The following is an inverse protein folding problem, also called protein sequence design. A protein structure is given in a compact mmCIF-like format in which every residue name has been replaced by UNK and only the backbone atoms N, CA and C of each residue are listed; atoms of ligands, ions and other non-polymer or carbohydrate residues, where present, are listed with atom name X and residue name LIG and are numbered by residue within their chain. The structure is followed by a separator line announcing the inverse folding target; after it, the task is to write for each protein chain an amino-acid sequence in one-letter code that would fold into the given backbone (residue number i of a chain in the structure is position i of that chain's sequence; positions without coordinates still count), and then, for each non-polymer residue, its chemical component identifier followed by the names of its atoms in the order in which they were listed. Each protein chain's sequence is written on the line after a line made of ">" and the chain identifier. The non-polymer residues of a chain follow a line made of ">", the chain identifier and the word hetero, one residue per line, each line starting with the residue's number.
data_IF_692040155357
#
_entry.id   IF_692040155357
#
_cell.length_a   1.000
_cell.length_b   1.000
_cell.length_c   1.000
_cell.angle_alpha   90.00
_cell.angle_beta   90.00
_cell.angle_gamma   90.00
#
_symmetry.space_group_name_H-M   'P 1'
#
loop_
_entity.id
_entity.type
_entity.pdbx_description
1 polymer ?
#
# COMPACT_ATOMS: atom_id res chain seq x y z
N UNK A 1 -29.10 16.08 -21.81
CA UNK A 1 -27.42 16.91 -21.81
C UNK A 1 -27.17 17.59 -20.89
N UNK A 2 -26.06 17.02 -20.02
CA UNK A 2 -25.41 17.12 -18.87
C UNK A 2 -24.20 17.58 -19.17
N UNK A 3 -23.79 19.01 -19.62
CA UNK A 3 -22.64 19.15 -19.60
C UNK A 3 -22.10 19.46 -17.97
N UNK A 4 -21.37 18.25 -17.93
CA UNK A 4 -20.44 18.05 -17.10
C UNK A 4 -19.02 18.74 -17.40
N UNK A 5 -18.62 19.83 -17.38
CA UNK A 5 -17.03 20.44 -17.38
C UNK A 5 -15.90 19.67 -17.25
N UNK A 6 -15.53 19.30 -17.77
CA UNK A 6 -14.55 18.27 -17.91
C UNK A 6 -13.46 18.17 -16.86
N UNK A 7 -13.15 19.51 -15.92
CA UNK A 7 -12.32 19.42 -14.77
C UNK A 7 -13.01 19.05 -13.61
N UNK A 8 -14.68 18.85 -13.75
CA UNK A 8 -14.92 18.12 -12.61
C UNK A 8 -15.05 16.31 -12.72
N UNK A 9 -15.13 15.52 -13.94
CA UNK A 9 -15.02 14.41 -14.31
C UNK A 9 -13.30 13.70 -13.52
N UNK A 10 -12.50 14.65 -13.35
CA UNK A 10 -11.32 13.70 -12.78
C UNK A 10 -11.22 14.19 -11.18
N UNK A 11 -11.86 14.35 -10.54
CA UNK A 11 -11.24 14.83 -8.99
C UNK A 11 -11.67 13.74 -8.58
N UNK A 12 -13.15 12.98 -8.86
CA UNK A 12 -13.20 11.78 -7.71
C UNK A 12 -12.72 10.83 -7.78
N UNK A 13 -11.82 10.06 -8.73
CA UNK A 13 -11.28 8.87 -8.88
C UNK A 13 -9.42 9.50 -8.04
N UNK A 14 -9.48 10.46 -7.97
CA UNK A 14 -8.44 11.05 -7.42
C UNK A 14 -8.32 11.15 -5.79
N UNK A 15 -9.92 11.61 -5.49
CA UNK A 15 -9.85 11.52 -3.86
C UNK A 15 -10.08 10.05 -3.58
N UNK A 16 -10.65 9.02 -4.08
CA UNK A 16 -10.84 7.72 -3.88
C UNK A 16 -9.52 7.09 -3.78
N UNK A 17 -8.52 7.32 -4.97
CA UNK A 17 -7.39 6.78 -4.90
C UNK A 17 -6.42 7.44 -3.74
N UNK A 18 -6.95 8.60 -3.13
CA UNK A 18 -5.73 8.74 -2.13
C UNK A 18 -6.58 8.50 -0.92
N UNK A 19 -7.57 7.96 -0.86
CA UNK A 19 -8.21 7.27 0.32
C UNK A 19 -7.91 5.76 0.72
N UNK A 20 -7.72 5.24 -0.86
CA UNK A 20 -7.07 3.70 -1.06
C UNK A 20 -5.99 4.06 -0.41
N UNK A 21 -4.87 5.07 -0.40
CA UNK A 21 -3.62 5.15 -0.01
C UNK A 21 -3.27 5.17 1.18
N UNK A 22 -4.28 5.70 1.61
CA UNK A 22 -4.35 5.72 3.61
C UNK A 22 -4.82 4.37 3.95
N UNK A 23 -5.46 3.77 3.32
CA UNK A 23 -6.24 2.52 3.85
C UNK A 23 -5.29 1.20 3.60
N UNK A 24 -4.00 1.56 2.18
CA UNK A 24 -3.44 0.33 2.23
C UNK A 24 -2.11 0.62 2.94
N UNK A 25 -1.73 1.79 3.69
CA UNK A 25 -0.79 1.97 4.60
C UNK A 25 -1.14 1.67 5.85
N UNK A 26 -2.23 1.39 6.56
CA UNK A 26 -3.18 0.95 7.47
C UNK A 26 -3.08 -0.44 7.44
N UNK A 27 -3.02 -0.98 6.49
CA UNK A 27 -3.20 -2.42 6.07
C UNK A 27 -1.72 -3.29 6.49
N UNK A 28 -0.91 -2.85 5.78
CA UNK A 28 0.71 -2.90 5.85
C UNK A 28 0.70 -2.42 7.19
N UNK A 29 0.56 -1.68 8.34
CA UNK A 29 1.17 -1.52 9.34
C UNK A 29 0.43 -2.42 10.53
N UNK A 30 -0.67 -2.98 9.86
CA UNK A 30 -1.11 -4.31 11.04
C UNK A 30 -0.47 -5.39 10.54
N UNK A 31 -0.23 -5.59 9.27
CA UNK A 31 0.91 -6.69 8.76
C UNK A 31 1.63 -6.78 9.42
N UNK A 32 2.79 -5.43 9.29
CA UNK A 32 3.93 -5.68 9.86
C UNK A 32 3.89 -5.75 11.64
N UNK A 33 2.88 -5.40 11.91
CA UNK A 33 2.48 -5.49 13.77
C UNK A 33 2.33 -6.95 13.78
N UNK A 34 1.06 -7.25 12.89
CA UNK A 34 1.17 -9.17 13.01
C UNK A 34 2.67 -9.65 13.16
N UNK A 35 3.64 -9.18 11.61
CA UNK A 35 4.63 -9.88 11.91
C UNK A 35 5.88 -10.14 12.67
N UNK A 36 5.34 -9.46 13.79
CA UNK A 36 6.29 -8.89 14.99
C UNK A 36 6.00 -9.78 15.95
N UNK A 37 5.23 -10.32 16.06
CA UNK A 37 4.93 -11.12 17.16
C UNK A 37 5.06 -12.59 17.05
N UNK A 38 6.05 -12.95 18.11
CA UNK A 38 6.97 -14.71 17.83
C UNK A 38 6.14 -15.34 16.95
N UNK A 39 5.79 -15.88 15.95
CA UNK A 39 5.57 -17.11 15.25
C UNK A 39 7.19 -18.32 15.14
N UNK A 40 6.37 -19.57 15.11
CA UNK A 40 7.03 -20.70 15.02
C UNK A 40 7.77 -20.88 13.84
N UNK A 41 9.35 -20.93 13.81
CA UNK A 41 10.27 -21.08 12.88
C UNK A 41 9.78 -22.08 11.77
N UNK A 42 9.84 -21.64 10.73
CA UNK A 42 9.45 -22.52 9.70
C UNK A 42 10.50 -23.09 8.76
N UNK A 43 10.73 -24.33 9.09
CA UNK A 43 11.81 -25.72 8.67
C UNK A 43 11.24 -26.32 7.42
N UNK A 44 11.36 -25.55 6.64
CA UNK A 44 11.42 -26.21 4.94
C UNK A 44 11.90 -27.67 4.43
N UNK A 45 12.55 -28.12 5.34
CA UNK A 45 13.05 -29.81 5.75
C UNK A 45 11.96 -30.49 6.86
N UNK A 46 11.00 -29.96 7.05
CA UNK A 46 10.37 -30.77 8.36
C UNK A 46 9.15 -29.90 8.12
N UNK A 47 8.13 -31.18 7.25
CA UNK A 47 6.76 -30.98 6.99
C UNK A 47 5.83 -30.78 9.07
N UNK A 48 6.26 -31.39 9.61
CA UNK A 48 5.64 -31.42 10.92
C UNK A 48 5.86 -29.88 11.53
N UNK A 49 6.35 -28.94 11.26
CA UNK A 49 6.49 -27.34 11.22
C UNK A 49 5.57 -26.47 10.57
N UNK A 50 5.05 -27.31 9.42
CA UNK A 50 4.05 -26.37 8.53
C UNK A 50 3.02 -25.47 9.25
N UNK A 51 2.15 -26.83 9.97
CA UNK A 51 0.91 -27.09 10.27
C UNK A 51 1.07 -26.25 11.62
N UNK A 52 1.53 -26.07 12.58
CA UNK A 52 1.98 -25.46 14.00
C UNK A 52 1.98 -23.75 12.98
N UNK A 53 2.90 -23.59 12.37
CA UNK A 53 3.21 -22.30 11.94
C UNK A 53 1.89 -21.54 11.04
N UNK A 54 0.91 -22.54 9.94
CA UNK A 54 0.04 -22.23 9.23
C UNK A 54 -1.07 -22.00 10.45
N UNK A 55 -1.43 -22.40 11.60
CA UNK A 55 -2.22 -22.36 12.51
C UNK A 55 -1.79 -20.87 13.14
N UNK A 56 -0.68 -20.48 13.33
CA UNK A 56 -0.25 -19.34 14.23
C UNK A 56 -0.52 -18.06 13.46
N UNK A 57 -0.02 -18.50 12.29
CA UNK A 57 -0.51 -17.87 10.90
C UNK A 57 -1.82 -17.11 11.24
N UNK A 58 -3.30 -17.69 11.22
CA UNK A 58 -4.44 -18.00 10.94
C UNK A 58 -5.01 -17.46 12.08
N UNK A 59 -4.26 -17.07 13.42
CA UNK A 59 -5.10 -17.21 14.61
C UNK A 59 -4.13 -15.85 15.15
N UNK A 60 -3.51 -15.20 14.49
CA UNK A 60 -2.73 -13.74 14.52
C UNK A 60 -3.72 -13.02 13.74
N UNK A 61 -4.40 -12.35 15.10
CA UNK A 61 -5.56 -11.31 14.03
C UNK A 61 -4.85 -10.40 13.45
N UNK A 62 -4.04 -9.33 14.20
CA UNK A 62 -3.24 -7.82 13.36
C UNK A 62 -3.21 -8.55 11.92
N UNK A 63 -3.07 -9.64 11.45
CA UNK A 63 -1.98 -10.39 10.06
C UNK A 63 -3.26 -10.63 9.74
N UNK A 64 -4.31 -11.58 9.69
CA UNK A 64 -5.58 -11.42 9.11
C UNK A 64 -6.38 -10.51 9.12
N UNK A 65 -6.39 -9.60 9.75
CA UNK A 65 -7.21 -8.37 9.63
C UNK A 65 -6.48 -7.60 8.54
N UNK A 66 -4.81 -7.37 8.58
CA UNK A 66 -4.04 -6.55 7.40
C UNK A 66 -4.48 -7.44 6.00
N UNK A 67 -4.38 -8.90 5.98
CA UNK A 67 -4.64 -8.91 4.93
C UNK A 67 -6.16 -9.33 3.94
N UNK A 68 -7.01 -9.07 5.38
CA UNK A 68 -8.23 -8.70 4.86
C UNK A 68 -8.43 -7.05 4.14
N UNK A 69 -7.81 -6.51 4.93
CA UNK A 69 -8.49 -4.95 4.92
C UNK A 69 -7.51 -4.69 2.98
N UNK A 70 -6.23 -5.23 3.25
CA UNK A 70 -5.52 -5.36 1.98
C UNK A 70 -5.83 -5.87 0.46
N UNK A 71 -6.73 -7.03 0.97
CA UNK A 71 -7.95 -7.57 -0.47
C UNK A 71 -8.88 -6.55 -0.38
N UNK A 72 -9.80 -5.98 0.49
CA UNK A 72 -10.61 -4.68 0.22
C UNK A 72 -10.26 -3.73 -0.54
N UNK A 73 -8.78 -3.16 0.02
CA UNK A 73 -8.33 -1.94 -0.67
C UNK A 73 -7.98 -2.13 -2.19
N UNK A 74 -7.70 -3.86 -2.85
CA UNK A 74 -7.56 -3.77 -3.97
C UNK A 74 -8.71 -4.22 -4.73
N UNK A 75 -9.71 -4.51 -4.09
CA UNK A 75 -11.30 -4.18 -4.97
C UNK A 75 -11.21 -2.78 -5.15
N UNK A 76 -11.35 -1.52 -3.97
CA UNK A 76 -11.74 -0.42 -4.10
C UNK A 76 -10.61 0.50 -5.26
N UNK A 77 -9.39 0.20 -5.36
CA UNK A 77 -8.30 0.46 -6.33
C UNK A 77 -8.94 -0.11 -7.73
N UNK A 78 -9.22 -1.44 -7.93
CA UNK A 78 -9.86 -1.97 -9.14
C UNK A 78 -11.05 -0.83 -9.32
N UNK A 79 -11.76 -0.96 -8.70
CA UNK A 79 -12.96 0.44 -9.44
C UNK A 79 -12.72 1.75 -9.34
N UNK A 80 -11.88 2.09 -8.88
CA UNK A 80 -10.77 3.78 -9.00
C UNK A 80 -10.39 3.70 -10.09
N UNK A 81 -9.47 2.24 -10.50
CA UNK A 81 -8.66 2.04 -11.63
C UNK A 81 -9.95 2.30 -13.17
N UNK A 82 -11.08 1.90 -12.49
CA UNK A 82 -12.15 1.63 -13.99
C UNK A 82 -12.81 2.77 -14.68
N UNK A 83 -12.51 4.03 -13.38
CA UNK A 83 -13.01 5.26 -13.48
C UNK A 83 -12.54 6.00 -13.73
N UNK A 84 -11.09 6.05 -13.86
CA UNK A 84 -9.69 7.00 -13.94
C UNK A 84 -8.54 6.68 -14.85
N UNK A 85 -7.76 7.84 -15.27
CA UNK A 85 -6.94 7.00 -16.06
C UNK A 85 -5.67 6.60 -15.62
N UNK A 86 -5.08 5.41 -16.00
CA UNK A 86 -4.09 4.59 -15.17
C UNK A 86 -3.03 5.57 -15.20
N UNK A 87 -2.57 6.79 -16.05
CA UNK A 87 -1.15 7.45 -16.10
C UNK A 87 -1.34 8.51 -14.42
N UNK A 88 -2.07 8.92 -14.64
CA UNK A 88 -2.31 9.99 -13.42
C UNK A 88 -3.15 9.28 -12.51
N UNK A 89 -3.41 7.93 -11.93
CA UNK A 89 -3.26 7.20 -10.63
C UNK A 89 -2.29 6.62 -10.40
N UNK A 90 -1.15 6.19 -11.06
CA UNK A 90 0.17 5.30 -10.66
C UNK A 90 0.83 6.13 -9.88
N UNK A 91 1.19 7.29 -10.33
CA UNK A 91 2.00 8.01 -9.42
C UNK A 91 1.91 8.30 -7.90
N UNK A 92 -0.07 8.37 -7.52
CA UNK A 92 -0.54 8.73 -6.23
C UNK A 92 -0.45 7.09 -6.15
N UNK A 93 -0.50 5.94 -6.49
CA UNK A 93 -0.62 4.69 -5.59
C UNK A 93 1.02 4.48 -5.08
N UNK A 94 2.16 5.11 -5.93
CA UNK A 94 2.90 5.10 -5.52
C UNK A 94 3.70 6.08 -4.17
N UNK A 95 2.79 6.74 -3.75
CA UNK A 95 3.10 7.11 -2.23
C UNK A 95 2.64 6.80 -1.41
N UNK A 96 1.78 5.83 -1.79
CA UNK A 96 1.66 4.54 -0.65
C UNK A 96 2.85 4.14 0.10
N UNK A 97 3.80 3.80 -0.81
CA UNK A 97 5.35 3.46 -0.22
C UNK A 97 5.56 4.34 0.74
N UNK A 98 6.06 5.81 0.24
CA UNK A 98 5.94 6.90 1.06
C UNK A 98 5.65 6.85 2.34
N UNK A 99 3.97 7.29 2.37
CA UNK A 99 3.50 6.97 3.45
C UNK A 99 3.62 5.69 4.59
N UNK A 100 3.66 4.68 3.96
CA UNK A 100 4.12 3.56 4.84
C UNK A 100 5.42 3.62 5.34
N UNK A 101 6.82 3.94 4.97
CA UNK A 101 7.77 3.89 5.32
C UNK A 101 7.86 5.11 6.89
N UNK A 102 7.08 6.06 6.21
CA UNK A 102 7.01 7.68 7.27
C UNK A 102 6.26 7.00 8.40
N UNK A 103 5.54 6.09 8.37
CA UNK A 103 4.33 5.71 9.47
C UNK A 103 5.16 4.84 10.22
N UNK A 104 6.15 3.48 9.11
CA UNK A 104 6.79 2.89 9.38
C UNK A 104 7.69 3.33 11.19
N UNK A 105 8.56 4.54 10.37
CA UNK A 105 9.36 5.21 11.14
C UNK A 105 8.76 5.53 11.81
N UNK A 106 7.43 6.25 12.42
CA UNK A 106 7.11 6.66 13.35
C UNK A 106 6.48 5.74 14.60
N UNK A 107 5.70 4.83 14.29
CA UNK A 107 5.48 3.64 14.89
C UNK A 107 6.25 2.50 15.56
N UNK A 108 7.06 1.97 14.52
CA UNK A 108 8.02 1.44 15.00
C UNK A 108 9.13 1.37 15.30
N UNK A 109 9.68 2.72 15.55
CA UNK A 109 10.93 3.32 15.89
C UNK A 109 12.27 2.48 14.56
N UNK A 110 11.64 2.37 13.31
CA UNK A 110 12.54 1.45 12.61
C UNK A 110 13.02 2.59 12.01
N UNK A 111 14.60 1.95 12.08
CA UNK A 111 16.18 2.55 11.97
C UNK A 111 16.22 3.59 10.33
N UNK A 112 16.15 4.40 9.60
CA UNK A 112 16.54 4.87 8.40
C UNK A 112 17.68 4.46 8.19
N UNK A 113 17.64 3.57 7.33
CA UNK A 113 19.18 2.88 6.52
C UNK A 113 19.42 4.08 5.28
N UNK A 114 20.60 3.67 4.87
CA UNK A 114 21.01 4.89 3.84
C UNK A 114 20.25 4.30 2.89
N UNK A 115 20.43 3.73 2.98
CA UNK A 115 19.50 2.87 1.42
C UNK A 115 18.21 2.63 1.10
N UNK A 116 17.39 2.44 2.09
CA UNK A 116 15.58 3.00 2.39
C UNK A 116 15.50 4.59 1.92
N UNK A 117 17.01 5.38 2.64
CA UNK A 117 16.37 6.81 2.07
C UNK A 117 17.14 6.72 0.56
N UNK A 118 17.61 6.26 0.14
CA UNK A 118 17.67 6.08 -1.39
C UNK A 118 16.46 5.73 -2.17
N UNK A 119 15.98 4.70 -1.60
CA UNK A 119 14.56 4.12 -2.67
C UNK A 119 13.58 4.75 -2.18
N UNK A 120 13.12 5.77 -1.38
CA UNK A 120 11.93 6.78 -1.42
C UNK A 120 12.65 7.84 -2.07
N UNK A 121 13.57 8.60 -1.85
CA UNK A 121 14.03 9.58 -2.88
C UNK A 121 13.77 9.36 -4.86
N UNK A 122 14.00 7.63 -4.46
CA UNK A 122 14.09 7.56 -6.08
C UNK A 122 12.92 7.51 -6.56
N UNK A 123 11.64 6.37 -5.57
CA UNK A 123 10.15 7.06 -6.03
C UNK A 123 9.68 8.16 -5.91
N UNK A 124 10.00 9.11 -5.13
CA UNK A 124 9.27 10.48 -5.57
C UNK A 124 10.11 11.39 -6.44
N UNK A 125 11.31 11.22 -6.92
CA UNK A 125 11.70 11.55 -8.31
C UNK A 125 10.77 10.98 -9.28
N UNK A 126 10.91 9.52 -9.29
CA UNK A 126 9.82 8.93 -9.92
C UNK A 126 8.59 9.59 -10.33
N UNK A 127 8.13 9.58 -9.46
CA UNK A 127 6.83 10.05 -9.32
C UNK A 127 6.54 11.37 -9.50
N UNK A 128 7.49 12.24 -9.65
CA UNK A 128 7.56 13.84 -9.75
C UNK A 128 7.73 13.60 -11.26
N UNK A 129 8.32 13.48 -11.99
CA UNK A 129 8.73 13.07 -13.77
C UNK A 129 7.46 12.79 -13.95
N UNK A 130 7.06 11.36 -13.88
CA UNK A 130 5.87 11.12 -14.47
C UNK A 130 4.54 12.09 -14.22
N UNK A 131 4.34 12.77 -12.77
CA UNK A 131 3.25 13.59 -12.66
C UNK A 131 3.56 14.95 -14.12
N UNK A 132 4.56 15.46 -14.11
CA UNK A 132 5.09 16.42 -14.98
C UNK A 132 4.93 15.45 -16.34
N UNK A 133 5.23 14.60 -16.98
CA UNK A 133 5.11 14.09 -18.38
C UNK A 133 3.39 13.56 -18.32
N UNK A 134 2.61 13.60 -17.69
CA UNK A 134 0.99 13.56 -17.54
C UNK A 134 0.63 14.78 -17.63
N UNK A 135 0.81 15.69 -17.21
CA UNK A 135 0.58 17.48 -17.43
C UNK A 135 0.71 17.84 -19.02
N UNK A 136 2.13 17.13 -19.29
CA UNK A 136 2.67 17.95 -20.81
C UNK A 136 1.77 16.98 -21.80
N UNK A 137 1.16 15.99 -21.96
CA UNK A 137 0.29 14.87 -22.72
C UNK A 137 -1.45 15.58 -22.44
#
# INVERSE_FOLDING_TARGET
>A
MQNTTPAQRSRKPVYMVLGCTVFAAAAQIMMKYGATHPMPALDLNNTSTVMPFVLALLTNYPLVLGYALSAGNAMLLILALRDGQLSTLYPIISLTFVWVNLLSIYLFGDHMNLWKGVGILLVITGVGVLGKASEAA
#
